data_IF_003992851244
#
_entry.id   IF_003992851244
#
_cell.length_a   1.000
_cell.length_b   1.000
_cell.length_c   1.000
_cell.angle_alpha   90.00
_cell.angle_beta   90.00
_cell.angle_gamma   90.00
#
_symmetry.space_group_name_H-M   'P 1'
#
loop_
_entity.id
_entity.type
_entity.pdbx_description
1 polymer ?
#
# COMPACT_ATOMS: atom_id res chain seq x y z
N UNK A 1 -5.85 18.10 -0.25
CA UNK A 1 -5.03 17.53 -0.73
C UNK A 1 -5.37 16.85 -2.51
N UNK A 2 -4.67 17.36 -3.31
CA UNK A 2 -5.00 16.50 -4.54
C UNK A 2 -5.04 14.95 -4.60
N UNK A 3 -5.73 14.14 -4.76
CA UNK A 3 -5.99 12.61 -4.85
C UNK A 3 -4.40 12.46 -5.73
N UNK A 4 -3.71 11.37 -6.09
CA UNK A 4 -3.34 11.39 -6.90
C UNK A 4 -3.93 10.12 -7.33
N UNK A 5 -3.78 9.36 -8.68
CA UNK A 5 -4.14 8.43 -9.10
C UNK A 5 -3.08 8.25 -9.78
N UNK A 6 -2.89 6.32 -9.41
CA UNK A 6 -1.50 5.59 -9.71
C UNK A 6 -2.41 4.47 -10.43
N UNK A 7 -1.43 4.05 -11.86
CA UNK A 7 -1.74 3.30 -12.56
C UNK A 7 -1.33 2.00 -12.71
N UNK A 8 -2.05 0.54 -12.99
CA UNK A 8 -1.13 -0.24 -12.21
C UNK A 8 -1.43 -1.17 -13.30
N UNK A 9 -1.09 -2.05 -14.35
CA UNK A 9 -1.21 -2.96 -15.49
C UNK A 9 -0.97 -4.20 -15.06
N UNK A 10 -2.36 -4.87 -15.22
CA UNK A 10 -2.39 -6.22 -15.06
C UNK A 10 -1.96 -7.23 -16.25
N UNK A 11 -1.44 -8.58 -16.48
CA UNK A 11 -1.02 -8.77 -17.65
C UNK A 11 -1.49 -10.21 -17.35
N UNK A 12 -1.56 -11.08 -18.68
CA UNK A 12 -1.84 -12.67 -18.57
C UNK A 12 -0.65 -13.09 -17.97
N UNK A 13 -0.34 -14.35 -16.55
CA UNK A 13 0.35 -14.91 -16.06
C UNK A 13 1.58 -13.90 -15.11
N UNK A 14 0.99 -13.22 -15.15
CA UNK A 14 1.75 -11.68 -14.61
C UNK A 14 2.13 -12.66 -12.42
N UNK A 15 3.31 -12.23 -11.92
CA UNK A 15 3.70 -12.81 -10.83
C UNK A 15 4.40 -11.36 -10.97
N UNK A 16 4.75 -10.78 -9.36
CA UNK A 16 5.33 -9.95 -8.73
C UNK A 16 6.26 -10.07 -8.01
N UNK A 17 6.68 -11.35 -7.53
CA UNK A 17 7.64 -11.46 -6.84
C UNK A 17 9.04 -10.63 -7.27
N UNK A 18 9.81 -10.18 -6.22
CA UNK A 18 10.86 -9.64 -6.38
C UNK A 18 10.24 -8.29 -7.19
N UNK A 19 9.03 -7.50 -7.28
CA UNK A 19 8.69 -6.01 -7.53
C UNK A 19 8.04 -5.52 -6.39
N UNK A 20 8.24 -4.34 -6.13
CA UNK A 20 7.60 -3.48 -5.36
C UNK A 20 6.91 -2.28 -5.81
N UNK A 21 5.62 -2.36 -5.36
CA UNK A 21 4.76 -1.44 -5.84
C UNK A 21 3.67 -0.41 -4.15
N UNK A 22 4.97 0.82 -4.24
CA UNK A 22 4.76 1.32 -3.28
C UNK A 22 3.32 2.37 -3.63
N UNK A 23 2.74 2.57 -2.68
CA UNK A 23 1.54 3.61 -2.87
C UNK A 23 1.23 4.32 -1.38
N UNK A 24 1.12 5.71 -1.09
CA UNK A 24 0.74 6.87 -0.44
C UNK A 24 -0.77 6.41 0.26
N UNK A 25 -0.32 6.31 1.64
CA UNK A 25 -2.20 7.07 2.16
C UNK A 25 -2.51 8.00 1.08
N UNK A 26 -4.30 7.83 1.07
CA UNK A 26 -5.51 8.57 0.34
C UNK A 26 -5.12 8.75 -1.43
N UNK A 27 -4.07 8.07 -2.04
CA UNK A 27 -3.90 7.91 -3.55
C UNK A 27 -5.25 7.23 -3.73
N UNK A 28 -5.52 6.86 -4.77
CA UNK A 28 -5.77 5.64 -5.31
C UNK A 28 -5.74 5.17 -6.57
N UNK A 29 -5.81 3.74 -6.88
CA UNK A 29 -4.92 2.55 -7.25
C UNK A 29 -6.47 2.16 -8.72
N UNK A 30 -5.90 2.43 -9.68
CA UNK A 30 -6.53 1.90 -10.51
C UNK A 30 -5.60 0.65 -11.26
N UNK A 31 -6.36 -0.45 -11.16
CA UNK A 31 -5.16 -1.88 -11.90
C UNK A 31 -5.80 -1.94 -13.27
N UNK A 32 -5.35 -1.84 -14.36
CA UNK A 32 -5.94 -0.85 -15.63
C UNK A 32 -5.66 -2.62 -16.40
N UNK A 33 -6.48 -3.11 -17.40
CA UNK A 33 -6.07 -4.60 -18.02
C UNK A 33 -5.12 -4.12 -19.26
N UNK A 34 -4.25 -4.87 -19.25
CA UNK A 34 -3.17 -5.44 -20.90
C UNK A 34 -3.94 -5.67 -21.64
N UNK A 35 -3.26 -5.49 -23.01
CA UNK A 35 -3.91 -6.27 -23.99
C UNK A 35 -4.14 -7.92 -24.08
N UNK A 36 -3.65 -8.76 -23.22
CA UNK A 36 -3.71 -10.29 -22.57
C UNK A 36 -4.96 -10.33 -22.00
N UNK A 37 -5.54 -9.39 -21.38
CA UNK A 37 -6.76 -9.44 -20.98
C UNK A 37 -7.77 -9.07 -21.14
N UNK A 38 -7.87 -8.29 -22.36
CA UNK A 38 -8.86 -7.76 -22.98
C UNK A 38 -10.43 -8.49 -24.06
N UNK A 39 -11.20 -8.49 -23.37
CA UNK A 39 -12.36 -9.21 -23.47
C UNK A 39 -12.61 -10.51 -22.69
N UNK A 40 -11.31 -10.57 -22.07
CA UNK A 40 -11.58 -11.82 -21.11
C UNK A 40 -12.28 -11.57 -19.49
N UNK A 41 -13.35 -12.09 -19.10
CA UNK A 41 -13.95 -12.28 -17.59
C UNK A 41 -12.90 -11.90 -16.72
N UNK A 42 -12.15 -11.04 -16.44
CA UNK A 42 -11.81 -10.81 -15.35
C UNK A 42 -12.19 -10.68 -14.19
N UNK A 43 -11.82 -11.39 -12.86
CA UNK A 43 -12.45 -11.21 -11.57
C UNK A 43 -11.38 -10.74 -11.10
N UNK A 44 -11.09 -9.44 -10.00
CA UNK A 44 -9.83 -9.17 -9.30
C UNK A 44 -10.20 -9.26 -7.63
N UNK A 45 -8.98 -10.20 -6.58
CA UNK A 45 -9.46 -10.25 -5.44
C UNK A 45 -7.99 -9.66 -4.61
N UNK A 46 -8.10 -8.98 -3.35
CA UNK A 46 -7.95 -8.28 -2.85
C UNK A 46 -8.14 -8.52 -1.51
N UNK A 47 -6.79 -8.15 -0.62
CA UNK A 47 -7.01 -8.64 1.42
C UNK A 47 -6.82 -7.38 1.73
N UNK A 48 -6.86 -6.10 0.95
CA UNK A 48 -6.78 -5.10 1.52
C UNK A 48 -8.32 -4.72 2.29
N UNK A 49 -7.72 -4.36 3.76
CA UNK A 49 -9.51 -4.57 4.38
C UNK A 49 -10.52 -3.33 4.02
N UNK A 50 -11.77 -3.67 4.12
CA UNK A 50 -12.49 -2.20 3.95
C UNK A 50 -12.40 -1.37 5.15
N UNK A 51 -13.05 -0.26 5.04
CA UNK A 51 -13.23 1.00 5.77
C UNK A 51 -13.92 0.10 6.70
N UNK A 52 -12.76 0.70 8.27
CA UNK A 52 -13.48 0.20 9.16
C UNK A 52 -13.30 -0.97 9.80
N UNK A 53 -12.48 -2.03 8.85
CA UNK A 53 -12.46 -3.62 9.19
C UNK A 53 -11.15 -3.77 9.52
N UNK A 54 -10.97 -4.48 10.27
CA UNK A 54 -9.97 -5.29 10.81
C UNK A 54 -9.03 -6.24 9.70
N UNK A 55 -7.35 -5.62 9.37
CA UNK A 55 -7.03 -6.47 8.39
C UNK A 55 -7.03 -7.65 8.91
N UNK A 56 -6.96 -8.76 7.75
CA UNK A 56 -7.01 -10.23 7.66
C UNK A 56 -6.02 -10.57 6.45
N UNK A 57 -5.27 -11.49 6.98
CA UNK A 57 -4.05 -11.42 5.38
C UNK A 57 -4.85 -12.69 4.82
N UNK A 58 -5.83 -13.78 5.20
CA UNK A 58 -6.54 -14.65 4.39
C UNK A 58 -8.06 -14.43 3.71
N UNK A 59 -8.50 -12.61 4.43
CA UNK A 59 -9.81 -12.75 3.67
C UNK A 59 -9.34 -11.91 3.01
N UNK A 60 -10.17 -12.26 1.43
CA UNK A 60 -10.05 -11.21 0.36
C UNK A 60 -11.62 -10.65 -0.15
N UNK A 61 -11.82 -10.00 -0.48
CA UNK A 61 -12.96 -9.03 -1.12
C UNK A 61 -12.74 -8.72 -2.38
N UNK A 62 -13.57 -8.99 -3.55
CA UNK A 62 -13.32 -8.84 -4.84
C UNK A 62 -13.83 -7.15 -5.41
N UNK A 63 -12.64 -6.86 -6.20
CA UNK A 63 -13.20 -5.26 -6.66
C UNK A 63 -14.07 -5.78 -8.20
N UNK A 64 -15.14 -4.69 -8.11
CA UNK A 64 -15.82 -4.49 -8.86
C UNK A 64 -15.38 -4.07 -9.78
N UNK A 65 -15.48 -4.33 -11.39
CA UNK A 65 -14.55 -4.05 -12.91
C UNK A 65 -15.51 -2.73 -13.04
N UNK A 66 -14.65 -1.21 -13.36
CA UNK A 66 -15.46 -0.33 -13.60
C UNK A 66 -15.17 -0.02 -15.21
N UNK A 67 -16.35 0.38 -15.76
CA UNK A 67 -16.11 0.74 -17.34
C UNK A 67 -16.37 2.23 -17.52
N UNK A 68 -15.56 2.94 -17.81
CA UNK A 68 -15.16 4.58 -18.09
C UNK A 68 -16.38 4.94 -19.01
N UNK A 69 -16.64 4.65 -19.80
CA UNK A 69 -17.07 4.54 -21.40
C UNK A 69 -18.68 5.47 -21.01
N UNK A 70 -19.19 6.46 -21.23
CA UNK A 70 -20.31 7.01 -20.61
C UNK A 70 -21.20 6.48 -21.55
N UNK A 71 -21.39 5.74 -22.69
CA UNK A 71 -22.28 5.46 -23.38
C UNK A 71 -23.31 4.11 -23.38
N UNK A 72 -22.87 3.76 -22.20
CA UNK A 72 -23.29 2.33 -22.25
C UNK A 72 -23.13 1.35 -23.06
N UNK A 73 -21.98 1.37 -23.68
CA UNK A 73 -21.57 0.10 -24.76
C UNK A 73 -21.22 -0.80 -23.93
N UNK A 74 -21.53 -1.97 -23.65
CA UNK A 74 -21.13 -2.81 -23.10
C UNK A 74 -19.55 -3.72 -23.82
N UNK A 75 -19.51 -3.62 -25.39
CA UNK A 75 -18.70 -3.88 -26.22
C UNK A 75 -17.15 -3.11 -26.05
N UNK A 76 -17.58 -1.89 -25.54
CA UNK A 76 -15.98 -0.79 -25.12
C UNK A 76 -15.60 -1.50 -23.91
N UNK A 77 -14.64 -1.96 -24.20
CA UNK A 77 -13.73 -2.42 -22.72
C UNK A 77 -12.06 -2.25 -22.67
N UNK A 78 -11.80 -1.57 -23.73
CA UNK A 78 -10.36 -1.75 -23.59
C UNK A 78 -10.11 -0.58 -22.09
N UNK A 79 -11.06 0.47 -21.75
CA UNK A 79 -10.17 1.24 -20.73
C UNK A 79 -11.22 0.65 -19.69
N UNK A 80 -11.41 -0.25 -19.51
CA UNK A 80 -11.89 -0.90 -18.11
C UNK A 80 -10.71 -0.82 -17.08
N UNK A 81 -11.28 -0.82 -15.71
CA UNK A 81 -9.88 -0.64 -14.58
C UNK A 81 -10.99 -1.34 -13.70
N UNK A 82 -10.02 -1.83 -12.58
CA UNK A 82 -10.18 -2.46 -11.15
C UNK A 82 -10.16 -0.60 -10.05
N UNK A 83 -10.47 -0.78 -9.14
CA UNK A 83 -10.24 0.96 -8.43
C UNK A 83 -10.37 0.29 -6.46
N UNK A 84 -9.30 0.82 -6.18
CA UNK A 84 -8.55 0.58 -4.78
C UNK A 84 -8.94 2.44 -4.71
N UNK A 85 -9.88 2.60 -3.92
CA UNK A 85 -10.11 4.05 -2.82
C UNK A 85 -10.10 4.10 -1.65
N UNK A 86 -9.69 4.78 -0.67
CA UNK A 86 -10.14 5.04 0.41
C UNK A 86 -8.50 4.70 1.25
N UNK A 87 -7.51 4.47 0.61
CA UNK A 87 -6.14 3.94 1.32
C UNK A 87 -5.59 4.29 2.39
N UNK A 88 -6.15 3.58 3.88
CA UNK A 88 -6.09 3.86 4.91
C UNK A 88 -4.89 3.51 5.89
N UNK A 89 -4.79 2.16 5.61
CA UNK A 89 -4.36 1.32 6.76
C UNK A 89 -2.94 0.72 5.84
N UNK A 90 -1.55 1.12 6.20
CA UNK A 90 -0.45 0.67 5.89
C UNK A 90 -0.06 -0.35 5.87
N UNK A 91 0.79 -1.22 5.08
CA UNK A 91 1.06 -2.27 5.21
C UNK A 91 1.65 -3.45 3.51
N UNK A 92 1.29 -4.28 3.97
CA UNK A 92 1.34 -5.26 2.51
C UNK A 92 0.48 -5.96 1.91
N UNK A 93 -0.45 -5.86 1.07
CA UNK A 93 -1.44 -6.32 0.53
C UNK A 93 -1.45 -7.18 -0.65
N UNK A 94 -1.82 -8.42 -0.47
CA UNK A 94 -1.65 -9.57 -1.91
C UNK A 94 -2.89 -9.09 -2.73
N UNK A 95 -2.85 -9.55 -3.64
CA UNK A 95 -3.95 -9.33 -4.44
C UNK A 95 -3.52 -10.43 -6.18
N UNK A 96 -4.85 -11.17 -6.48
CA UNK A 96 -5.06 -11.55 -7.51
C UNK A 96 -5.84 -12.01 -8.15
N UNK A 97 -6.32 -12.20 -9.29
CA UNK A 97 -7.20 -12.26 -10.38
C UNK A 97 -7.45 -13.84 -11.30
N UNK A 98 -8.37 -13.41 -12.02
CA UNK A 98 -8.88 -14.63 -12.62
C UNK A 98 -9.33 -14.27 -14.36
N UNK A 99 -8.93 -14.67 -15.05
CA UNK A 99 -9.50 -14.31 -16.62
C UNK A 99 -10.57 -15.14 -17.44
N UNK A 100 -11.42 -16.26 -16.57
CA UNK A 100 -12.48 -16.94 -17.25
C UNK A 100 -13.69 -16.60 -16.11
N UNK A 101 -13.91 -15.77 -14.80
CA UNK A 101 -14.60 -15.38 -14.75
C UNK A 101 -14.82 -16.02 -13.61
N UNK A 102 -13.69 -17.39 -13.37
CA UNK A 102 -14.03 -17.89 -11.97
C UNK A 102 -13.42 -17.05 -10.67
N UNK A 103 -14.14 -18.12 -9.24
CA UNK A 103 -13.81 -17.23 -8.43
C UNK A 103 -12.46 -18.65 -8.10
N UNK A 104 -11.43 -18.17 -8.02
CA UNK A 104 -10.39 -19.32 -7.68
C UNK A 104 -10.40 -19.18 -5.90
N UNK A 105 -9.87 -20.15 -5.46
CA UNK A 105 -9.17 -19.69 -3.74
C UNK A 105 -8.22 -19.50 -3.79
N UNK A 106 -8.04 -18.38 -2.71
CA UNK A 106 -7.03 -17.43 -2.33
C UNK A 106 -5.62 -18.91 -2.65
N UNK A 107 -4.28 -18.46 -3.26
CA UNK A 107 -3.55 -19.25 -3.38
C UNK A 107 -3.02 -19.43 -1.59
N UNK A 108 -2.58 -20.74 -1.38
CA UNK A 108 -1.84 -21.31 -0.23
C UNK A 108 -1.11 -21.13 -0.07
N UNK A 109 -0.39 -21.11 -1.31
CA UNK A 109 1.51 -21.25 -1.37
C UNK A 109 1.66 -20.31 -2.65
N UNK A 110 2.62 -18.83 -2.30
CA UNK A 110 2.98 -18.25 -3.27
C UNK A 110 3.69 -18.76 -4.43
N UNK A 111 3.94 -19.95 -4.49
CA UNK A 111 4.92 -20.77 -5.80
C UNK A 111 3.95 -21.14 -6.59
N UNK A 112 2.24 -22.02 -6.15
CA UNK A 112 1.73 -22.37 -7.18
C UNK A 112 0.42 -21.66 -7.66
N UNK A 113 1.19 -20.84 -8.82
CA UNK A 113 -0.43 -20.83 -9.64
C UNK A 113 -1.58 -21.72 -9.92
N UNK A 114 -2.57 -21.74 -8.47
CA UNK A 114 -3.35 -22.64 -8.48
C UNK A 114 -4.45 -22.51 -9.76
N UNK A 115 -5.27 -23.73 -10.19
CA UNK A 115 -6.17 -23.67 -11.63
C UNK A 115 -6.88 -22.45 -11.52
N UNK A 116 -7.00 -21.54 -12.74
CA UNK A 116 -8.25 -20.63 -12.25
C UNK A 116 -7.39 -18.89 -12.03
N UNK A 117 -6.10 -19.35 -11.66
CA UNK A 117 -5.22 -17.99 -11.26
C UNK A 117 -4.68 -17.62 -12.55
N UNK A 118 -4.98 -16.13 -12.89
CA UNK A 118 -4.41 -15.92 -13.89
C UNK A 118 -2.86 -15.14 -14.14
N UNK A 119 -3.11 -14.31 -13.05
CA UNK A 119 -2.09 -13.78 -12.04
C UNK A 119 -1.89 -12.99 -10.57
N UNK A 120 -0.78 -13.00 -10.11
CA UNK A 120 -0.71 -12.45 -8.26
C UNK A 120 0.15 -11.59 -8.33
N UNK A 121 -0.06 -10.45 -7.02
CA UNK A 121 0.84 -9.50 -6.82
C UNK A 121 0.74 -9.26 -5.32
N UNK A 122 1.96 -8.08 -4.57
CA UNK A 122 1.22 -7.18 -3.97
C UNK A 122 1.33 -5.88 -4.33
N UNK A 123 1.16 -5.22 -3.43
CA UNK A 123 1.17 -3.63 -3.11
C UNK A 123 1.55 -3.41 -1.62
N UNK A 124 2.34 -2.29 -1.52
CA UNK A 124 2.95 -1.79 -0.43
C UNK A 124 2.25 -0.31 -0.44
N UNK A 125 1.60 -0.09 0.72
CA UNK A 125 1.10 1.33 1.47
C UNK A 125 2.20 1.56 2.07
N UNK A 126 2.53 2.33 2.42
CA UNK A 126 3.56 3.00 3.10
C UNK A 126 3.18 3.94 4.13
N UNK A 127 3.90 3.93 5.48
CA UNK A 127 3.24 4.33 6.47
C UNK A 127 3.80 5.63 6.51
N UNK A 128 2.96 6.71 7.11
CA UNK A 128 3.26 8.04 7.53
C UNK A 128 4.11 7.97 9.03
N UNK A 129 5.53 8.64 9.09
CA UNK A 129 5.95 9.12 9.79
C UNK A 129 5.33 10.72 10.65
N UNK A 130 4.99 10.57 11.97
CA UNK A 130 4.38 12.14 12.00
C UNK A 130 5.10 12.19 13.65
N UNK A 131 6.08 12.65 13.73
CA UNK A 131 6.53 13.36 15.12
C UNK A 131 5.88 14.44 15.34
N UNK A 132 5.78 14.60 17.01
CA UNK A 132 5.90 15.89 17.53
C UNK A 132 6.85 16.55 17.71
N UNK A 133 7.78 17.83 16.48
CA UNK A 133 8.96 18.28 17.01
C UNK A 133 8.74 18.99 18.26
N UNK A 134 8.96 18.65 19.83
CA UNK A 134 9.31 19.77 21.02
C UNK A 134 9.88 20.85 20.46
N UNK A 135 9.96 21.77 19.07
CA UNK A 135 10.33 23.20 19.12
C UNK A 135 9.46 23.99 20.53
N UNK A 136 10.46 24.27 21.59
CA UNK A 136 10.23 25.42 22.42
C UNK A 136 10.29 26.83 21.25
N UNK A 137 9.31 27.07 20.43
CA UNK A 137 9.52 28.24 19.73
C UNK A 137 8.78 29.00 20.41
N UNK A 138 8.91 30.35 20.61
CA UNK A 138 8.11 31.58 21.42
C UNK A 138 6.38 31.27 21.56
N UNK A 139 6.41 30.72 20.42
CA UNK A 139 4.79 30.70 20.24
C UNK A 139 4.10 28.94 20.12
N UNK A 140 3.55 28.66 21.52
CA UNK A 140 2.57 27.63 22.06
C UNK A 140 1.71 27.09 20.89
N UNK A 141 2.29 26.82 19.93
CA UNK A 141 1.88 25.73 19.11
C UNK A 141 2.56 24.27 18.65
N UNK A 142 2.41 23.47 19.00
CA UNK A 142 3.07 22.23 18.60
C UNK A 142 2.51 21.58 17.39
N UNK A 143 3.11 22.24 16.44
CA UNK A 143 2.78 21.29 14.73
C UNK A 143 3.55 20.27 14.81
N UNK A 144 2.95 19.34 14.74
CA UNK A 144 3.39 18.12 14.31
C UNK A 144 4.43 17.92 13.19
N UNK A 145 5.44 17.51 12.79
CA UNK A 145 6.21 17.65 11.48
C UNK A 145 5.64 16.55 11.04
N UNK A 146 4.87 16.25 10.08
CA UNK A 146 5.03 15.18 8.76
C UNK A 146 5.89 14.74 8.32
N UNK A 147 7.20 13.50 7.72
CA UNK A 147 7.99 13.64 6.95
C UNK A 147 8.32 11.82 6.69
N UNK A 148 8.47 12.07 5.23
CA UNK A 148 8.27 10.85 4.39
C UNK A 148 9.49 10.11 5.15
N UNK A 149 9.53 8.80 4.40
CA UNK A 149 10.12 7.91 5.03
C UNK A 149 11.76 8.34 4.77
N UNK A 150 11.81 8.84 3.16
CA UNK A 150 13.04 9.44 2.56
C UNK A 150 13.85 10.38 3.25
N UNK A 151 13.00 11.39 4.24
CA UNK A 151 13.60 12.02 4.94
C UNK A 151 14.03 11.48 6.67
N UNK A 152 14.10 10.22 7.10
CA UNK A 152 14.25 9.44 8.07
C UNK A 152 15.62 9.61 8.36
N UNK A 153 16.25 9.82 9.21
CA UNK A 153 17.55 9.96 9.89
C UNK A 153 17.53 9.22 11.57
N UNK A 154 18.07 8.46 11.19
CA UNK A 154 18.47 7.08 12.65
C UNK A 154 19.31 7.28 13.67
N UNK A 155 19.73 7.23 14.68
CA UNK A 155 20.48 7.27 15.59
C UNK A 155 20.78 5.66 16.74
N UNK A 156 21.18 4.87 16.45
CA UNK A 156 20.91 3.55 16.73
C UNK A 156 22.09 3.77 17.86
N UNK A 157 21.26 3.12 19.30
CA UNK A 157 21.56 2.85 20.53
C UNK A 157 22.00 2.22 20.94
N UNK A 158 22.93 1.31 21.97
CA UNK A 158 23.01 0.19 22.45
C UNK A 158 22.86 0.32 24.33
N UNK A 159 21.80 -0.02 24.45
CA UNK A 159 21.19 0.05 26.15
C UNK A 159 22.10 -0.19 26.79
N UNK A 160 22.80 -1.42 26.92
CA UNK A 160 23.95 -1.78 27.41
C UNK A 160 25.30 -0.48 27.68
N UNK A 161 25.49 0.57 26.86
CA UNK A 161 26.47 1.39 26.58
C UNK A 161 25.86 2.87 27.02
N UNK A 162 24.54 2.85 27.54
CA UNK A 162 23.70 4.11 27.85
C UNK A 162 24.01 4.81 29.35
N UNK A 163 24.59 3.74 30.13
CA UNK A 163 24.91 4.01 31.60
C UNK A 163 23.65 3.41 32.40
N UNK A 164 23.20 4.14 33.68
CA UNK A 164 22.38 3.88 34.15
C UNK A 164 20.87 4.87 33.79
N UNK A 165 19.86 4.19 34.03
CA UNK A 165 18.34 4.92 33.71
C UNK A 165 18.81 6.58 33.81
N UNK A 166 19.21 7.23 34.89
CA UNK A 166 18.67 8.68 35.23
C UNK A 166 19.72 9.23 33.85
N UNK A 167 20.63 8.22 33.21
CA UNK A 167 21.27 9.60 32.31
C UNK A 167 21.10 8.78 30.93
N UNK A 168 20.18 8.47 30.57
CA UNK A 168 19.87 8.36 29.38
C UNK A 168 19.26 9.35 28.62
N UNK A 169 18.67 10.56 29.20
CA UNK A 169 17.81 11.37 28.76
C UNK A 169 19.16 12.48 27.70
N UNK A 170 20.71 12.65 28.95
CA UNK A 170 21.44 13.36 28.51
C UNK A 170 21.92 12.55 27.68
N UNK A 171 22.30 11.03 26.99
CA UNK A 171 22.77 10.80 26.47
C UNK A 171 22.29 10.71 24.67
N UNK A 172 20.74 10.68 25.28
CA UNK A 172 19.90 10.89 23.95
C UNK A 172 19.88 12.19 23.23
N UNK A 173 20.07 13.33 24.53
CA UNK A 173 19.76 14.84 23.80
C UNK A 173 21.07 15.15 22.67
N UNK A 174 21.92 14.46 22.39
CA UNK A 174 23.14 14.22 21.61
C UNK A 174 22.26 13.82 20.16
N UNK A 175 21.69 13.43 20.44
CA UNK A 175 20.89 12.85 18.86
C UNK A 175 19.72 14.14 18.41
N UNK A 176 18.76 14.38 19.06
CA UNK A 176 18.17 15.78 19.37
C UNK A 176 19.42 17.19 18.64
N UNK A 177 20.29 17.37 18.83
CA UNK A 177 21.11 18.26 18.54
C UNK A 177 21.76 18.08 17.30
N UNK A 178 21.83 16.84 17.36
CA UNK A 178 22.87 16.55 16.04
C UNK A 178 21.15 16.09 14.53
N UNK A 179 20.49 16.52 14.85
CA UNK A 179 18.86 16.86 14.29
C UNK A 179 18.78 15.57 13.79
N UNK A 180 18.77 14.43 14.36
CA UNK A 180 18.23 13.33 13.91
C UNK A 180 16.90 12.92 14.25
N UNK A 181 16.37 12.14 13.85
CA UNK A 181 14.53 12.30 14.40
C UNK A 181 13.96 10.66 14.67
N UNK A 182 14.63 9.77 14.18
CA UNK A 182 15.00 8.74 14.83
C UNK A 182 15.61 8.01 15.45
#
# INVERSE_FOLDING_TARGET
MKKTVLQYLLYDGMNTEGQLFRIKKDNVVHFILDVSLIGCNVRFFINYPDSGVSFKRSEYRELHLNNPTPSGKHLDCFDNYFELKNISVCGSFHFYFSKDGSAPHPPLSKTCLEEGIAGSGYIMVDPDFTGTQVVKGTSGNSCGKKWDLSGVVLQSYLSKNLGIFPEWESRLQTAMDGCYNM
#
